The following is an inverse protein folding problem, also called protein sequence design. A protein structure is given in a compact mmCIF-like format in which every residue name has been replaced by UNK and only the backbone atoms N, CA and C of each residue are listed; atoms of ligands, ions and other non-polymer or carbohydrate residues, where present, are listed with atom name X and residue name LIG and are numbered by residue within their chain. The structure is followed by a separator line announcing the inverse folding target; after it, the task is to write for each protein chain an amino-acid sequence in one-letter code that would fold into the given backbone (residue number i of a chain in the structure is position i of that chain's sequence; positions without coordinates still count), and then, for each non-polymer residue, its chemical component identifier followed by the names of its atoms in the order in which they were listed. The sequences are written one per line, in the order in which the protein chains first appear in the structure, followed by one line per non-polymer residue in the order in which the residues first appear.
data_IF_516751651315
#
_entry.id   IF_516751651315
#
_cell.length_a   1.000
_cell.length_b   1.000
_cell.length_c   1.000
_cell.angle_alpha   90.00
_cell.angle_beta   90.00
_cell.angle_gamma   90.00
#
_symmetry.space_group_name_H-M   'P 1'
#
loop_
_entity.id
_entity.type
_entity.pdbx_description
1 polymer ?
#
# COMPACT_ATOMS: atom_id res chain seq x y z
N UNK A 1 -13.80 3.57 1.50
CA UNK A 1 -13.07 2.30 1.72
C UNK A 1 -13.94 0.97 1.21
N UNK A 2 -15.23 1.45 1.12
CA UNK A 2 -16.58 0.40 0.55
C UNK A 2 -15.93 -0.54 -0.65
N UNK A 3 -15.22 0.35 -1.91
CA UNK A 3 -14.91 -0.50 -2.75
C UNK A 3 -13.72 -1.24 -2.45
N UNK A 4 -12.35 -1.08 -1.77
CA UNK A 4 -11.89 -2.21 -1.42
C UNK A 4 -12.44 -3.85 -0.58
N UNK A 5 -13.34 -3.08 0.31
CA UNK A 5 -14.31 -3.95 0.99
C UNK A 5 -14.63 -4.91 0.25
N UNK A 6 -15.23 -4.40 -0.87
CA UNK A 6 -16.40 -4.93 -2.17
C UNK A 6 -15.24 -6.25 -2.93
N UNK A 7 -13.71 -5.54 -3.10
CA UNK A 7 -13.09 -6.53 -3.80
C UNK A 7 -12.24 -7.53 -3.44
N UNK A 8 -11.98 -7.15 -2.08
CA UNK A 8 -11.58 -7.92 -1.16
C UNK A 8 -12.59 -9.28 -0.56
N UNK A 9 -14.23 -8.70 -0.16
CA UNK A 9 -14.87 -9.46 -0.94
C UNK A 9 -15.32 -10.96 -1.82
N UNK A 10 -15.12 -10.44 -2.89
CA UNK A 10 -15.25 -11.12 -4.41
C UNK A 10 -13.99 -11.91 -4.44
N UNK A 11 -12.76 -11.35 -3.71
CA UNK A 11 -11.47 -12.54 -3.94
C UNK A 11 -12.06 -13.55 -2.80
N UNK A 12 -12.23 -13.34 -1.72
CA UNK A 12 -12.40 -14.45 -1.11
C UNK A 12 -13.08 -15.17 -1.20
N UNK A 13 -14.48 -14.54 -1.50
CA UNK A 13 -15.90 -15.43 -2.50
C UNK A 13 -14.83 -16.62 -3.72
N UNK A 14 -13.33 -15.96 -3.84
CA UNK A 14 -12.89 -16.74 -5.39
C UNK A 14 -13.67 -16.33 -6.53
N UNK A 15 -14.37 -15.38 -6.56
CA UNK A 15 -14.87 -14.37 -7.71
C UNK A 15 -13.66 -13.31 -8.45
N UNK A 16 -13.84 -13.35 -9.68
CA UNK A 16 -13.17 -12.44 -10.26
C UNK A 16 -13.52 -10.84 -9.46
N UNK A 17 -12.34 -10.30 -9.50
CA UNK A 17 -12.80 -8.84 -9.00
C UNK A 17 -12.93 -7.83 -10.59
N UNK A 18 -14.02 -7.75 -10.93
CA UNK A 18 -13.98 -6.88 -12.06
C UNK A 18 -14.73 -5.47 -11.46
N UNK A 19 -15.17 -4.68 -12.65
CA UNK A 19 -15.76 -3.16 -12.64
C UNK A 19 -16.88 -3.67 -12.41
N UNK A 20 -17.75 -4.39 -13.59
CA UNK A 20 -19.17 -5.13 -12.91
C UNK A 20 -19.16 -5.45 -11.66
N UNK A 21 -18.45 -6.70 -10.91
CA UNK A 21 -18.41 -7.63 -10.42
C UNK A 21 -18.47 -6.32 -8.61
N UNK A 22 -17.74 -5.06 -8.60
CA UNK A 22 -17.54 -4.13 -7.68
C UNK A 22 -18.75 -3.88 -7.69
N UNK A 23 -19.29 -3.32 -8.84
CA UNK A 23 -20.64 -1.91 -8.85
C UNK A 23 -21.80 -2.85 -8.19
N UNK A 24 -21.86 -4.08 -8.59
CA UNK A 24 -22.60 -4.75 -7.73
C UNK A 24 -23.23 -5.63 -6.90
N UNK A 25 -22.18 -5.58 -6.01
CA UNK A 25 -21.62 -5.89 -4.41
C UNK A 25 -21.88 -4.39 -3.98
N UNK A 26 -21.35 -3.31 -4.17
CA UNK A 26 -22.14 -1.88 -3.77
C UNK A 26 -23.47 -1.38 -3.79
N UNK A 27 -24.28 -1.46 -5.12
CA UNK A 27 -25.19 -1.59 -4.91
C UNK A 27 -26.59 -2.35 -4.37
N UNK A 28 -25.86 -3.80 -4.12
CA UNK A 28 -26.43 -4.96 -3.50
C UNK A 28 -26.44 -4.13 -1.80
N UNK A 29 -25.33 -3.52 -1.27
CA UNK A 29 -25.51 -3.33 -0.33
C UNK A 29 -25.97 -1.54 0.03
N UNK A 30 -27.23 -1.04 -1.00
CA UNK A 30 -27.22 0.24 -0.80
C UNK A 30 -26.54 1.26 -1.38
N UNK A 31 -25.21 1.21 -1.80
CA UNK A 31 -24.39 2.11 -1.58
C UNK A 31 -24.14 3.03 -3.15
N UNK A 32 -24.21 4.16 -3.11
CA UNK A 32 -24.17 4.76 -4.95
C UNK A 32 -22.53 4.65 -5.09
N UNK A 33 -22.79 4.33 -6.63
CA UNK A 33 -22.11 3.34 -7.41
C UNK A 33 -20.88 5.01 -7.43
N UNK A 34 -19.58 4.88 -8.08
CA UNK A 34 -18.93 5.98 -8.81
C UNK A 34 -18.09 5.13 -9.59
N UNK A 35 -18.42 5.36 -10.94
CA UNK A 35 -17.28 4.58 -11.99
C UNK A 35 -15.96 5.09 -12.14
N UNK A 36 -15.69 6.20 -11.43
CA UNK A 36 -13.94 6.62 -11.75
C UNK A 36 -13.38 5.90 -10.45
N UNK A 37 -14.01 5.19 -9.45
CA UNK A 37 -13.80 5.22 -8.32
C UNK A 37 -13.35 3.50 -8.68
N UNK A 38 -14.81 2.78 -9.41
CA UNK A 38 -14.41 1.43 -9.94
C UNK A 38 -13.19 1.07 -10.87
N UNK A 39 -13.38 2.24 -11.75
CA UNK A 39 -12.07 2.01 -13.04
C UNK A 39 -11.21 2.25 -12.13
N UNK A 40 -10.28 3.00 -11.14
CA UNK A 40 -9.32 3.57 -10.13
C UNK A 40 -8.76 2.22 -9.83
N UNK A 41 -9.56 1.58 -8.72
CA UNK A 41 -9.53 0.15 -8.00
C UNK A 41 -9.50 -0.60 -8.63
N UNK A 42 -9.90 -1.25 -10.03
CA UNK A 42 -9.28 -2.10 -10.98
C UNK A 42 -8.09 -1.93 -11.49
N UNK A 43 -7.64 -0.80 -12.05
CA UNK A 43 -6.30 -0.05 -12.36
C UNK A 43 -5.20 -0.48 -11.46
N UNK A 44 -5.72 -0.25 -10.14
CA UNK A 44 -4.77 -0.15 -9.04
C UNK A 44 -4.27 -1.91 -8.95
N UNK A 45 -5.21 -2.41 -9.62
CA UNK A 45 -4.92 -4.09 -8.85
C UNK A 45 -4.83 -4.78 -10.39
N UNK A 46 -4.37 -4.22 -11.37
CA UNK A 46 -3.37 -4.78 -12.90
C UNK A 46 -2.08 -5.38 -12.02
N UNK A 47 -1.94 -6.72 -12.39
CA UNK A 47 -0.41 -7.15 -11.84
C UNK A 47 -0.69 -7.36 -10.75
N UNK A 48 -1.49 -7.11 -9.58
CA UNK A 48 -1.38 -7.04 -8.51
C UNK A 48 -1.57 -8.59 -7.98
N UNK A 49 -1.10 -9.37 -6.99
CA UNK A 49 -1.78 -10.54 -6.70
C UNK A 49 -1.48 -10.28 -5.28
N UNK A 50 -3.09 -10.55 -4.89
CA UNK A 50 -3.87 -9.85 -3.82
C UNK A 50 -3.80 -10.43 -2.78
N UNK A 51 -3.58 -12.45 -2.71
CA UNK A 51 -3.09 -12.63 -1.74
C UNK A 51 -1.58 -12.81 -1.29
N UNK A 52 -0.53 -12.18 -2.07
CA UNK A 52 0.58 -11.73 -1.96
C UNK A 52 0.58 -10.45 -0.86
N UNK A 53 -0.04 -9.74 -1.33
CA UNK A 53 -0.50 -8.49 -0.26
C UNK A 53 -1.22 -8.27 0.80
N UNK A 54 -2.46 -9.19 0.94
CA UNK A 54 -2.48 -9.78 2.46
C UNK A 54 -1.86 -10.25 3.13
N UNK A 55 -1.26 -11.32 2.80
CA UNK A 55 0.37 -11.82 3.61
C UNK A 55 1.05 -10.50 3.79
N UNK A 56 1.71 -9.98 3.18
CA UNK A 56 2.89 -8.73 3.23
C UNK A 56 1.82 -8.07 4.45
N UNK A 57 0.64 -7.35 4.40
CA UNK A 57 0.17 -6.78 5.06
C UNK A 57 -0.11 -7.07 6.19
N UNK A 58 -0.40 -8.37 6.70
CA UNK A 58 0.03 -9.09 7.77
C UNK A 58 1.10 -9.46 8.76
N UNK A 59 1.96 -9.53 7.83
CA UNK A 59 3.44 -9.51 8.43
C UNK A 59 3.80 -8.27 8.87
N UNK A 60 3.16 -6.99 8.75
CA UNK A 60 4.01 -5.20 8.73
C UNK A 60 2.75 -5.12 10.08
N UNK A 61 1.65 -6.00 10.33
CA UNK A 61 0.72 -5.84 11.32
C UNK A 61 1.48 -6.60 12.87
N UNK A 62 2.23 -7.42 12.51
CA UNK A 62 2.37 -8.39 13.53
C UNK A 62 3.58 -7.55 14.68
N UNK A 63 3.51 -7.36 16.10
CA UNK A 63 4.43 -6.51 16.45
C UNK A 63 5.89 -7.47 16.78
N UNK A 64 6.92 -6.67 16.22
CA UNK A 64 7.84 -7.49 16.26
C UNK A 64 8.57 -7.88 17.52
N UNK A 65 7.88 -9.41 18.30
CA UNK A 65 8.59 -10.14 19.16
C UNK A 65 9.71 -10.29 19.11
N UNK A 66 10.94 -9.31 20.03
CA UNK A 66 12.07 -9.77 20.39
C UNK A 66 12.10 -10.91 20.89
N UNK A 67 12.92 -11.36 20.00
CA UNK A 67 13.53 -12.82 20.05
C UNK A 67 15.30 -12.60 19.64
N UNK A 68 16.17 -12.69 21.25
CA UNK A 68 17.55 -12.75 21.23
C UNK A 68 18.34 -13.56 20.51
N UNK A 69 19.81 -12.97 20.04
CA UNK A 69 20.12 -14.19 18.94
C UNK A 69 20.47 -15.48 19.19
N UNK A 70 20.32 -16.20 18.49
CA UNK A 70 21.42 -17.12 18.27
C UNK A 70 21.89 -17.32 17.00
N UNK A 71 23.38 -17.28 17.44
CA UNK A 71 24.16 -17.19 15.85
C UNK A 71 24.38 -18.51 15.07
N UNK A 72 23.67 -18.88 13.76
CA UNK A 72 25.06 -19.45 13.03
C UNK A 72 24.69 -19.10 11.66
N UNK A 73 25.68 -18.48 10.54
CA UNK A 73 25.25 -18.45 9.84
C UNK A 73 25.19 -17.24 8.60
N UNK A 74 26.42 -16.33 8.72
CA UNK A 74 26.94 -15.07 7.96
C UNK A 74 27.69 -15.92 6.80
N UNK A 75 27.38 -15.29 5.06
CA UNK A 75 28.25 -13.59 5.20
C UNK A 75 27.36 -12.57 4.30
N UNK A 76 27.01 -11.77 5.02
CA UNK A 76 27.95 -10.44 4.68
C UNK A 76 27.76 -10.04 3.44
N UNK A 77 26.71 -8.42 3.78
CA UNK A 77 26.96 -7.58 2.71
C UNK A 77 25.59 -6.52 3.05
N UNK A 78 26.09 -6.19 4.01
CA UNK A 78 25.03 -4.89 4.51
C UNK A 78 25.62 -3.96 5.59
N UNK A 79 26.26 -3.00 5.06
CA UNK A 79 26.94 -1.56 5.75
C UNK A 79 27.40 -0.80 5.03
N UNK A 80 26.62 0.15 4.14
CA UNK A 80 27.55 1.35 3.38
C UNK A 80 26.21 2.12 3.00
N UNK A 81 24.55 1.64 2.57
CA UNK A 81 23.73 2.69 2.05
C UNK A 81 22.89 3.23 3.25
N UNK A 82 23.41 3.57 4.49
CA UNK A 82 22.77 4.02 5.60
C UNK A 82 23.04 5.81 5.45
N UNK A 83 24.40 6.23 5.02
CA UNK A 83 24.71 7.55 5.21
C UNK A 83 23.97 8.66 4.63
N UNK A 84 23.98 8.01 3.20
CA UNK A 84 23.61 9.31 2.24
C UNK A 84 22.32 9.79 2.35
N UNK A 85 21.05 8.78 2.68
CA UNK A 85 19.91 9.02 2.91
C UNK A 85 19.31 9.88 3.41
N UNK A 86 19.92 10.19 4.63
CA UNK A 86 19.31 11.49 5.25
C UNK A 86 20.00 12.40 5.01
N UNK A 87 21.02 12.52 4.10
CA UNK A 87 21.42 14.11 3.52
C UNK A 87 20.70 14.70 2.60
N UNK A 88 19.84 13.76 2.17
CA UNK A 88 19.08 14.25 0.82
C UNK A 88 17.55 14.58 1.43
N UNK A 89 17.09 14.04 2.24
CA UNK A 89 15.93 14.28 3.20
C UNK A 89 15.45 15.45 3.58
N UNK A 90 16.87 16.24 4.28
CA UNK A 90 16.65 17.40 4.64
C UNK A 90 17.14 18.24 4.00
N UNK A 91 18.01 18.04 2.90
CA UNK A 91 17.85 19.16 1.79
C UNK A 91 16.75 19.39 0.92
N UNK A 92 15.99 18.42 0.92
CA UNK A 92 14.57 18.43 -0.29
C UNK A 92 13.21 19.12 0.96
N UNK A 93 13.15 19.45 2.21
CA UNK A 93 12.34 19.29 3.10
C UNK A 93 12.44 21.05 3.37
N UNK A 94 13.91 21.53 3.34
CA UNK A 94 14.44 22.94 3.18
C UNK A 94 13.86 23.51 2.37
N UNK A 95 14.30 23.14 0.82
CA UNK A 95 13.64 23.78 -0.63
C UNK A 95 12.37 23.50 -0.74
N UNK A 96 11.34 22.93 -0.15
CA UNK A 96 9.71 22.96 -0.13
C UNK A 96 9.72 23.97 0.48
N UNK A 97 10.07 24.40 1.84
CA UNK A 97 9.77 25.33 2.54
C UNK A 97 9.77 26.70 1.97
N UNK A 98 10.65 26.81 1.29
CA UNK A 98 11.05 27.83 0.64
C UNK A 98 10.72 28.19 -0.62
N UNK A 99 9.95 27.54 -1.38
CA UNK A 99 9.13 27.35 -2.35
C UNK A 99 7.70 27.91 -2.01
N UNK A 100 7.11 27.47 -0.59
CA UNK A 100 5.94 28.11 -0.58
C UNK A 100 5.86 29.27 0.01
N UNK A 101 7.01 29.97 0.80
CA UNK A 101 6.73 31.06 1.19
C UNK A 101 6.60 32.30 0.15
N UNK A 102 7.37 31.74 -1.33
CA UNK A 102 7.41 32.70 -2.23
C UNK A 102 6.24 32.70 -2.78
N UNK A 103 4.88 31.52 -2.73
CA UNK A 103 4.04 31.79 -3.56
C UNK A 103 2.48 32.50 -2.64
N UNK A 104 3.21 32.64 -1.66
CA UNK A 104 1.94 33.39 -0.43
C UNK A 104 2.11 35.14 0.09
N UNK A 105 3.74 35.15 -0.47
CA UNK A 105 4.09 37.10 0.13
C UNK A 105 3.42 37.99 -1.17
#
# INVERSE_FOLDING_TARGET
MEYIYAAMLLHKAGQKVTEDAVKKVLQAAGVKVDDARAKALIASLEGVNIDEAVEKASFVAAPAASAAPSSAGQPEAKKEDAGKKKAEEKKTEEMAAAGLGALFG
#
